data_IF_485796600869
#
_entry.id   IF_485796600869
#
_cell.length_a   1.000
_cell.length_b   1.000
_cell.length_c   1.000
_cell.angle_alpha   90.00
_cell.angle_beta   90.00
_cell.angle_gamma   90.00
#
_symmetry.space_group_name_H-M   'P 1'
#
loop_
_entity.id
_entity.type
_entity.pdbx_description
1 polymer ?
#
# COMPACT_ATOMS: atom_id res chain seq x y z
N UNK A 1 -2.82 6.63 -15.83
CA UNK A 1 -2.48 5.66 -14.83
C UNK A 1 -2.88 4.37 -14.64
N UNK A 2 -1.88 3.61 -14.86
CA UNK A 2 -2.98 1.77 -15.19
C UNK A 2 -2.68 1.39 -13.06
N UNK A 3 -4.00 0.99 -12.64
CA UNK A 3 -4.07 0.27 -11.47
C UNK A 3 -3.04 -1.26 -11.85
N UNK A 4 -2.73 -1.31 -11.07
CA UNK A 4 -1.99 -2.83 -10.93
C UNK A 4 -2.93 -3.78 -10.28
N UNK A 5 -2.54 -4.82 -10.94
CA UNK A 5 -3.60 -5.77 -10.45
C UNK A 5 -5.33 -5.01 -10.32
N UNK A 6 -6.07 -4.78 -11.29
CA UNK A 6 -7.05 -4.32 -10.95
C UNK A 6 -8.15 -5.43 -10.19
N UNK A 7 -8.16 -6.11 -10.77
CA UNK A 7 -8.84 -7.29 -10.83
C UNK A 7 -9.75 -7.63 -9.27
N UNK A 8 -11.10 -7.83 -9.09
CA UNK A 8 -11.07 -8.30 -7.81
C UNK A 8 -10.92 -9.90 -7.11
N UNK A 9 -10.11 -9.52 -6.29
CA UNK A 9 -9.05 -11.04 -5.45
C UNK A 9 -10.11 -11.81 -4.95
N UNK A 10 -11.55 -11.80 -5.16
CA UNK A 10 -12.36 -13.18 -5.13
C UNK A 10 -13.43 -12.79 -6.11
N UNK A 11 -13.44 -12.88 -7.66
CA UNK A 11 -14.83 -12.88 -8.39
C UNK A 11 -16.03 -13.40 -7.92
N UNK A 12 -15.84 -14.36 -7.31
CA UNK A 12 -17.01 -14.97 -6.70
C UNK A 12 -17.96 -14.14 -5.98
N UNK A 13 -17.19 -13.60 -5.30
CA UNK A 13 -17.66 -12.85 -3.87
C UNK A 13 -17.64 -11.38 -4.47
N UNK A 14 -17.54 -11.15 -5.66
CA UNK A 14 -17.54 -9.64 -6.00
C UNK A 14 -18.81 -8.70 -5.26
N UNK A 15 -18.42 -7.42 -4.95
CA UNK A 15 -18.97 -6.52 -4.29
C UNK A 15 -19.37 -5.12 -5.00
N UNK A 16 -20.61 -4.94 -4.72
CA UNK A 16 -21.14 -3.54 -6.40
C UNK A 16 -20.23 -2.20 -5.36
N UNK A 17 -19.97 -2.21 -4.74
CA UNK A 17 -19.21 -1.01 -3.79
C UNK A 17 -17.74 -1.56 -3.69
N UNK A 18 -17.42 -2.20 -4.50
CA UNK A 18 -15.90 -2.29 -4.09
C UNK A 18 -14.70 -1.48 -4.67
N UNK A 19 -13.73 -1.16 -4.40
CA UNK A 19 -12.67 -0.01 -4.73
C UNK A 19 -11.42 -0.64 -4.01
N UNK A 20 -10.72 -0.74 -5.31
CA UNK A 20 -9.36 -1.08 -5.69
C UNK A 20 -8.66 0.17 -4.93
N UNK A 21 -7.91 -0.51 -4.13
CA UNK A 21 -6.85 0.56 -3.27
C UNK A 21 -5.35 0.57 -3.34
N UNK A 22 -5.01 -0.43 -4.63
CA UNK A 22 -3.77 -0.64 -5.63
C UNK A 22 -3.16 0.37 -5.99
N UNK A 23 -1.56 0.63 -6.07
CA UNK A 23 -0.83 1.91 -6.64
C UNK A 23 0.39 2.48 -6.15
N UNK A 24 0.61 3.22 -5.54
CA UNK A 24 1.69 4.21 -5.10
C UNK A 24 1.02 4.36 -3.85
N UNK A 25 2.02 4.03 -2.61
CA UNK A 25 1.94 4.21 -1.55
C UNK A 25 2.90 4.75 -0.89
N UNK A 26 2.91 5.73 -0.04
CA UNK A 26 4.04 6.34 1.31
C UNK A 26 4.22 5.02 2.34
N UNK A 27 5.45 4.39 1.95
CA UNK A 27 6.49 3.69 3.10
C UNK A 27 7.60 4.27 3.62
N UNK A 28 7.32 3.77 5.27
CA UNK A 28 8.79 3.69 5.34
C UNK A 28 9.30 2.05 6.27
N UNK A 29 10.74 2.32 6.61
CA UNK A 29 11.27 1.00 7.36
C UNK A 29 11.49 1.56 9.30
N UNK A 30 10.53 0.54 10.14
CA UNK A 30 11.08 0.79 11.25
C UNK A 30 11.97 0.42 11.58
N UNK A 31 13.49 0.43 11.25
CA UNK A 31 14.12 -0.61 12.07
C UNK A 31 14.47 -0.72 13.45
N UNK A 32 13.73 0.55 14.05
CA UNK A 32 14.13 0.91 15.99
C UNK A 32 12.66 0.95 16.08
N UNK A 33 11.69 0.45 15.70
CA UNK A 33 10.26 0.05 16.05
C UNK A 33 9.60 1.10 17.44
N UNK A 34 10.39 2.40 16.62
CA UNK A 34 10.02 3.73 17.03
C UNK A 34 8.31 4.49 16.34
N UNK A 35 7.92 4.00 15.16
CA UNK A 35 6.87 4.53 14.61
C UNK A 35 5.87 4.99 15.17
N UNK A 36 4.88 4.51 16.25
CA UNK A 36 4.19 4.50 17.12
C UNK A 36 4.19 5.41 17.81
N UNK A 37 5.93 6.18 18.77
CA UNK A 37 6.16 7.04 19.31
C UNK A 37 5.98 8.41 18.63
N UNK A 38 6.70 7.94 17.20
CA UNK A 38 6.66 9.34 16.34
C UNK A 38 5.32 9.48 15.93
N UNK A 39 4.49 8.80 16.02
CA UNK A 39 2.48 9.63 15.75
C UNK A 39 2.24 8.81 13.97
N UNK A 40 3.37 7.49 13.34
CA UNK A 40 3.35 7.71 12.29
C UNK A 40 1.83 7.75 11.60
N UNK A 41 0.86 7.06 12.24
CA UNK A 41 -0.40 6.67 12.24
C UNK A 41 -1.50 7.89 12.14
N UNK A 42 -0.90 9.21 12.47
CA UNK A 42 -1.56 10.45 12.17
C UNK A 42 -1.23 11.19 11.30
N UNK A 43 -1.05 10.40 10.03
CA UNK A 43 -0.43 11.44 9.06
C UNK A 43 0.73 12.16 8.81
N UNK A 44 1.52 11.14 9.05
CA UNK A 44 3.25 11.86 8.49
C UNK A 44 3.37 11.35 7.13
N UNK A 45 3.90 12.29 6.05
CA UNK A 45 4.76 11.76 5.18
C UNK A 45 5.80 11.08 5.47
N UNK A 46 6.17 9.99 4.65
CA UNK A 46 7.40 8.76 4.31
C UNK A 46 8.04 9.43 3.33
N UNK A 47 9.27 9.09 3.31
CA UNK A 47 10.41 9.54 2.40
C UNK A 47 10.23 8.61 0.94
N UNK A 48 9.63 7.36 1.33
CA UNK A 48 9.76 6.28 0.23
C UNK A 48 8.49 6.10 -0.35
N UNK A 49 8.33 5.49 -1.60
CA UNK A 49 6.74 4.57 -1.80
C UNK A 49 7.49 3.39 -2.29
N UNK A 50 6.36 2.34 -2.38
CA UNK A 50 6.17 1.16 -3.27
C UNK A 50 4.95 1.09 -3.97
N UNK A 51 4.62 0.02 -4.41
CA UNK A 51 3.71 -0.52 -5.44
C UNK A 51 2.79 -1.96 -4.80
N UNK A 52 1.91 -1.28 -3.85
CA UNK A 52 0.69 -2.25 -3.80
C UNK A 52 -0.16 -2.68 -4.85
N UNK A 53 0.57 -4.17 -5.14
CA UNK A 53 0.07 -5.57 -4.09
C UNK A 53 1.27 -6.01 -4.43
N UNK A 54 2.28 -5.56 -4.73
CA UNK A 54 3.92 -6.02 -4.56
C UNK A 54 4.50 -5.49 -3.36
N UNK A 55 5.47 -6.83 -2.89
CA UNK A 55 6.15 -6.14 -2.19
C UNK A 55 7.67 -5.14 -1.97
N UNK A 56 7.98 -4.75 -1.04
CA UNK A 56 9.00 -3.31 -1.05
C UNK A 56 10.34 -3.69 -2.21
N UNK A 57 10.24 -5.59 -1.99
CA UNK A 57 11.64 -5.85 -2.21
C UNK A 57 11.42 -6.38 -4.11
N UNK A 58 10.51 -6.10 -4.68
CA UNK A 58 10.17 -6.88 -5.84
C UNK A 58 10.45 -5.24 -7.01
N UNK A 59 11.25 -6.01 -8.14
CA UNK A 59 11.30 -4.72 -9.71
C UNK A 59 10.31 -4.03 -9.69
N UNK A 60 8.78 -4.70 -9.58
CA UNK A 60 7.61 -4.06 -10.11
C UNK A 60 7.09 -2.93 -8.57
N UNK A 61 7.93 -2.23 -7.52
CA UNK A 61 7.90 -1.46 -6.91
C UNK A 61 8.07 0.04 -7.20
#
# INVERSE_FOLDING_TARGET
MNIPRPEHPRPDFERKNWINLNGEWQFEIDNNKSGLEKGWHSGKDFSRRIIVPFPPESVLS
#
